data_IF_694500641072
#
_entry.id   IF_694500641072
#
_cell.length_a   1.000
_cell.length_b   1.000
_cell.length_c   1.000
_cell.angle_alpha   90.00
_cell.angle_beta   90.00
_cell.angle_gamma   90.00
#
_symmetry.space_group_name_H-M   'P 1'
#
loop_
_entity.id
_entity.type
_entity.pdbx_description
1 polymer ?
#
# COMPACT_ATOMS: atom_id res chain seq x y z
N UNK A 1 -70.88 -12.86 -39.43
CA UNK A 1 -70.34 -12.14 -38.30
C UNK A 1 -69.25 -13.05 -37.18
N UNK A 2 -69.35 -14.07 -37.39
CA UNK A 2 -68.05 -14.38 -36.23
C UNK A 2 -66.88 -14.67 -36.46
N UNK A 3 -66.62 -14.39 -37.88
CA UNK A 3 -64.97 -14.38 -38.37
C UNK A 3 -64.50 -13.28 -38.35
N UNK A 4 -65.05 -12.07 -37.57
CA UNK A 4 -64.17 -10.58 -37.27
C UNK A 4 -63.42 -10.65 -35.72
N UNK A 5 -64.75 -11.58 -35.08
CA UNK A 5 -64.13 -11.69 -33.39
C UNK A 5 -62.52 -12.68 -33.29
N UNK A 6 -62.42 -13.83 -34.08
CA UNK A 6 -61.57 -14.17 -33.88
C UNK A 6 -60.34 -13.59 -34.28
N UNK A 7 -60.02 -13.16 -35.17
CA UNK A 7 -59.07 -12.28 -36.29
C UNK A 7 -58.82 -11.01 -35.16
N UNK A 8 -59.59 -10.62 -34.68
CA UNK A 8 -59.07 -8.90 -33.65
C UNK A 8 -58.45 -9.86 -32.04
N UNK A 9 -58.78 -10.88 -32.00
CA UNK A 9 -58.38 -11.54 -30.36
C UNK A 9 -57.20 -12.28 -31.40
N UNK A 10 -56.44 -12.71 -32.35
CA UNK A 10 -55.40 -13.23 -32.53
C UNK A 10 -54.13 -12.27 -32.56
N UNK A 11 -54.55 -10.66 -33.46
CA UNK A 11 -54.00 -9.90 -33.11
C UNK A 11 -53.62 -9.06 -32.01
N UNK A 12 -54.47 -9.05 -31.05
CA UNK A 12 -54.05 -8.76 -29.27
C UNK A 12 -53.59 -9.99 -29.16
N UNK A 13 -53.24 -10.81 -28.97
CA UNK A 13 -52.50 -12.07 -28.37
C UNK A 13 -51.50 -11.66 -28.97
N UNK A 14 -50.86 -11.22 -30.13
CA UNK A 14 -49.67 -11.27 -31.14
C UNK A 14 -48.96 -9.56 -30.73
N UNK A 15 -50.10 -8.67 -30.31
CA UNK A 15 -49.34 -7.65 -29.91
C UNK A 15 -48.78 -7.62 -28.39
N UNK A 16 -49.67 -8.01 -27.33
CA UNK A 16 -49.22 -8.42 -26.69
C UNK A 16 -48.11 -9.42 -26.06
N UNK A 17 -47.71 -10.45 -26.82
CA UNK A 17 -46.68 -11.31 -27.04
C UNK A 17 -45.46 -10.51 -27.56
N UNK A 18 -45.39 -9.58 -28.10
CA UNK A 18 -44.38 -8.70 -28.65
C UNK A 18 -44.15 -7.51 -27.91
N UNK A 19 -44.88 -7.01 -27.22
CA UNK A 19 -45.01 -6.25 -25.91
C UNK A 19 -44.22 -6.90 -24.86
N UNK A 20 -44.73 -8.05 -24.83
CA UNK A 20 -43.62 -8.74 -23.40
C UNK A 20 -42.19 -9.06 -23.99
N UNK A 21 -42.06 -9.73 -24.98
CA UNK A 21 -40.84 -9.26 -25.53
C UNK A 21 -40.09 -8.58 -25.69
N UNK A 22 -40.73 -7.46 -25.78
CA UNK A 22 -40.08 -6.04 -25.84
C UNK A 22 -39.58 -5.63 -24.31
N UNK A 23 -40.71 -5.98 -22.92
CA UNK A 23 -39.77 -5.54 -21.84
C UNK A 23 -39.29 -6.84 -21.36
N UNK A 24 -39.24 -7.89 -21.92
CA UNK A 24 -38.03 -8.76 -21.98
C UNK A 24 -36.59 -8.82 -21.99
N UNK A 25 -36.47 -7.81 -23.06
CA UNK A 25 -35.64 -7.48 -23.81
C UNK A 25 -35.22 -6.40 -23.28
N UNK A 26 -35.83 -5.51 -22.60
CA UNK A 26 -35.09 -4.14 -21.99
C UNK A 26 -34.64 -4.49 -20.63
N UNK A 27 -35.34 -5.31 -19.66
CA UNK A 27 -35.13 -5.99 -18.51
C UNK A 27 -33.56 -6.76 -18.80
N UNK A 28 -33.52 -7.79 -20.05
CA UNK A 28 -31.75 -8.08 -20.07
C UNK A 28 -30.91 -7.37 -20.40
N UNK A 29 -31.13 -6.36 -21.12
CA UNK A 29 -30.36 -5.16 -21.35
C UNK A 29 -29.38 -4.27 -19.81
N UNK A 30 -30.89 -3.76 -19.01
CA UNK A 30 -30.36 -3.25 -17.49
C UNK A 30 -29.97 -4.58 -16.64
N UNK A 31 -30.57 -5.76 -16.68
CA UNK A 31 -29.20 -6.75 -16.23
C UNK A 31 -28.03 -7.04 -16.94
N UNK A 32 -27.67 -7.04 -17.82
CA UNK A 32 -26.22 -6.93 -18.52
C UNK A 32 -25.20 -5.55 -18.04
N UNK A 33 -26.18 -4.26 -18.13
CA UNK A 33 -25.63 -3.57 -17.57
C UNK A 33 -24.91 -3.16 -16.09
N UNK A 34 -25.93 -3.68 -15.29
CA UNK A 34 -25.74 -4.10 -13.96
C UNK A 34 -24.85 -4.70 -13.84
N UNK A 35 -24.65 -5.68 -14.31
CA UNK A 35 -23.69 -6.57 -14.21
C UNK A 35 -21.99 -6.37 -14.48
N UNK A 36 -22.21 -5.45 -15.82
CA UNK A 36 -20.66 -4.64 -16.22
C UNK A 36 -20.16 -3.73 -15.16
N UNK A 37 -21.28 -3.00 -14.54
CA UNK A 37 -20.83 -2.11 -13.09
C UNK A 37 -20.21 -2.63 -12.19
N UNK A 38 -21.13 -3.86 -11.58
CA UNK A 38 -20.67 -4.80 -10.56
C UNK A 38 -19.16 -5.54 -11.11
N UNK A 39 -19.10 -5.80 -11.90
CA UNK A 39 -17.52 -6.27 -12.61
C UNK A 39 -16.35 -5.41 -12.43
N UNK A 40 -16.49 -3.72 -12.96
CA UNK A 40 -15.73 -2.60 -13.00
C UNK A 40 -15.78 -2.20 -11.54
N UNK A 41 -16.36 -2.94 -10.69
CA UNK A 41 -16.35 -1.86 -9.08
C UNK A 41 -14.75 -2.36 -8.35
N UNK A 42 -14.16 -1.27 -8.50
CA UNK A 42 -13.18 -1.69 -7.01
C UNK A 42 -13.97 -2.08 -5.73
N UNK A 43 -13.71 -3.03 -5.61
CA UNK A 43 -13.98 -3.59 -3.93
C UNK A 43 -12.53 -2.70 -3.06
N UNK A 44 -13.24 -2.35 -2.21
CA UNK A 44 -12.20 -1.90 -1.11
C UNK A 44 -11.84 -2.82 -0.05
N UNK A 45 -10.62 -3.09 -0.02
CA UNK A 45 -10.36 -4.09 1.28
C UNK A 45 -9.83 -3.43 2.50
N UNK A 46 -10.58 -3.27 3.08
CA UNK A 46 -10.21 -3.10 4.52
C UNK A 46 -9.53 -3.82 5.49
N UNK A 47 -8.55 -3.77 5.40
CA UNK A 47 -7.79 -4.55 6.43
C UNK A 47 -7.07 -3.83 7.56
N UNK A 48 -7.50 -4.59 8.55
CA UNK A 48 -7.57 -4.45 9.92
C UNK A 48 -6.68 -5.62 10.09
N UNK A 49 -5.65 -4.66 10.85
CA UNK A 49 -4.52 -5.38 12.17
C UNK A 49 -5.86 -5.00 13.87
N UNK A 50 -5.26 -5.43 14.49
CA UNK A 50 -6.11 -5.66 15.73
C UNK A 50 -5.78 -4.54 16.88
N UNK A 51 -4.97 -3.59 16.01
CA UNK A 51 -4.75 -2.21 16.97
C UNK A 51 -4.94 -0.45 16.29
N UNK A 52 -5.80 -0.97 14.84
CA UNK A 52 -5.69 -0.05 14.19
C UNK A 52 -6.51 0.92 14.54
N UNK A 53 -6.72 2.45 15.13
CA UNK A 53 -7.25 2.92 15.32
C UNK A 53 -7.86 4.23 14.14
N UNK A 54 -7.47 3.85 12.33
CA UNK A 54 -7.81 3.73 11.54
C UNK A 54 -8.06 3.52 10.24
N UNK A 55 -9.34 4.27 9.81
CA UNK A 55 -9.55 2.82 8.63
C UNK A 55 -8.40 3.38 7.86
N UNK A 56 -8.35 1.99 7.31
CA UNK A 56 -7.02 1.94 5.97
C UNK A 56 -8.44 1.14 4.61
N UNK A 57 -7.84 2.22 3.57
CA UNK A 57 -8.40 1.11 2.36
C UNK A 57 -7.49 1.01 1.71
N UNK A 58 -7.36 0.29 0.34
CA UNK A 58 -6.45 0.13 -0.58
C UNK A 58 -7.58 0.18 -1.88
N UNK A 59 -7.70 0.84 -2.86
CA UNK A 59 -8.58 1.29 -4.21
C UNK A 59 -7.75 0.93 -5.52
N UNK A 60 -7.74 -0.06 -5.98
CA UNK A 60 -6.59 -0.24 -6.89
C UNK A 60 -5.33 -0.17 -6.70
N UNK A 61 -4.30 1.00 -7.34
CA UNK A 61 -3.19 0.90 -6.97
C UNK A 61 -2.83 2.15 -6.17
N UNK A 62 -3.53 2.73 -5.04
CA UNK A 62 -3.54 3.52 -4.30
C UNK A 62 -4.25 3.29 -2.42
N UNK A 63 -3.51 3.77 -2.04
CA UNK A 63 -3.28 3.79 -0.61
C UNK A 63 -4.03 4.46 0.32
N UNK A 64 -4.28 4.23 1.26
CA UNK A 64 -4.93 5.78 2.45
C UNK A 64 -3.36 5.92 2.98
N UNK A 65 -3.22 7.45 3.33
CA UNK A 65 -2.26 7.98 3.99
C UNK A 65 -1.86 7.32 4.73
N UNK A 66 -2.59 6.81 5.59
CA UNK A 66 -2.31 6.15 7.18
C UNK A 66 -1.62 4.98 6.96
N UNK A 67 -2.47 4.22 5.92
CA UNK A 67 -1.72 2.74 5.96
C UNK A 67 -0.03 3.17 5.16
N UNK A 68 -0.04 4.00 4.45
CA UNK A 68 1.45 4.04 3.71
C UNK A 68 2.03 4.91 5.40
N UNK A 69 2.04 5.59 5.93
CA UNK A 69 2.18 5.81 7.37
C UNK A 69 2.89 4.97 8.16
N UNK A 70 1.87 3.77 8.48
CA UNK A 70 2.25 2.80 9.18
C UNK A 70 2.75 1.57 8.65
N UNK A 71 3.11 1.81 7.47
CA UNK A 71 3.90 0.57 6.92
C UNK A 71 4.85 1.42 6.44
N UNK A 72 6.15 3.01 6.21
CA UNK A 72 6.79 3.81 6.36
C UNK A 72 7.51 3.01 7.40
N UNK A 73 6.60 3.69 8.76
CA UNK A 73 7.07 3.48 10.35
C UNK A 73 7.38 2.17 10.32
N UNK A 74 7.14 1.19 9.96
CA UNK A 74 7.61 -0.36 10.23
C UNK A 74 8.60 -0.62 9.80
N UNK A 75 8.88 -0.49 8.45
CA UNK A 75 9.59 -0.34 7.18
C UNK A 75 11.09 0.51 8.15
N UNK A 76 11.19 1.60 8.62
CA UNK A 76 12.21 2.41 9.33
C UNK A 76 12.44 2.02 9.98
N UNK A 77 11.34 0.99 11.52
CA UNK A 77 12.04 0.27 12.37
C UNK A 77 12.98 -0.54 12.17
N UNK A 78 12.31 -1.86 11.16
CA UNK A 78 13.31 -2.92 10.65
C UNK A 78 14.40 -2.75 9.95
N UNK A 79 14.67 -1.66 9.37
CA UNK A 79 15.49 -0.79 8.29
C UNK A 79 16.83 -0.55 9.57
N UNK A 80 16.36 0.55 10.64
CA UNK A 80 17.09 1.60 11.38
C UNK A 80 17.09 1.30 12.92
N UNK A 81 16.51 -0.21 13.61
CA UNK A 81 16.28 -0.64 14.55
C UNK A 81 16.97 -1.82 14.72
N UNK A 82 18.59 -1.83 14.34
CA UNK A 82 19.07 -2.68 14.20
C UNK A 82 20.43 -3.34 14.86
N UNK A 83 20.61 -4.39 15.41
CA UNK A 83 22.08 -5.06 16.57
C UNK A 83 22.02 -6.74 15.70
N UNK A 84 23.18 -6.75 15.89
CA UNK A 84 23.64 -8.27 15.33
C UNK A 84 22.87 -9.65 15.14
N UNK A 85 21.25 -9.20 16.41
CA UNK A 85 20.78 -10.55 16.41
C UNK A 85 19.66 -10.47 15.36
N UNK A 86 18.78 -8.80 15.90
CA UNK A 86 17.60 -8.42 14.90
C UNK A 86 17.97 -8.25 13.38
N UNK A 87 19.17 -7.96 13.06
CA UNK A 87 19.44 -7.31 11.40
C UNK A 87 18.72 -8.41 10.73
N UNK A 88 19.25 -10.01 10.80
CA UNK A 88 18.90 -11.29 9.91
C UNK A 88 17.39 -11.22 9.68
N UNK A 89 17.06 -11.30 10.74
CA UNK A 89 14.97 -11.58 11.13
C UNK A 89 14.58 -10.21 10.42
N UNK A 90 15.16 -8.74 10.31
CA UNK A 90 14.17 -7.74 9.78
C UNK A 90 14.72 -7.90 8.38
N UNK A 91 16.26 -7.98 7.85
CA UNK A 91 16.37 -8.44 6.34
C UNK A 91 15.38 -8.64 6.00
N UNK A 92 15.10 -10.56 6.43
CA UNK A 92 14.13 -11.07 5.58
C UNK A 92 12.81 -10.80 5.68
N UNK A 93 11.98 -10.47 6.66
CA UNK A 93 10.80 -9.69 6.43
C UNK A 93 10.67 -8.32 5.14
N UNK A 94 11.90 -7.61 5.47
CA UNK A 94 11.84 -6.28 4.96
C UNK A 94 11.77 -7.07 2.96
N UNK A 95 12.81 -7.72 3.23
CA UNK A 95 12.59 -9.20 1.68
C UNK A 95 11.20 -9.76 1.08
N UNK A 96 10.53 -10.07 1.83
CA UNK A 96 9.28 -10.50 1.36
C UNK A 96 8.21 -9.22 1.06
N UNK A 97 8.69 -8.20 1.46
CA UNK A 97 7.76 -7.09 1.14
C UNK A 97 8.42 -6.30 0.15
N UNK A 98 9.63 -7.02 -0.59
CA UNK A 98 9.90 -6.28 -1.65
C UNK A 98 10.01 -7.15 -2.96
N UNK A 99 10.29 -6.07 -4.40
CA UNK A 99 10.47 -6.89 -5.93
C UNK A 99 11.89 -7.82 -5.49
N UNK A 100 12.25 -8.81 -6.18
CA UNK A 100 12.98 -9.58 -6.28
C UNK A 100 14.40 -8.95 -6.65
N UNK A 101 14.47 -7.92 -6.97
CA UNK A 101 15.56 -6.88 -7.12
C UNK A 101 15.99 -6.65 -5.95
N UNK A 102 15.16 -5.64 -5.48
CA UNK A 102 15.45 -4.97 -4.09
C UNK A 102 15.67 -5.95 -2.81
N UNK A 103 14.97 -7.58 -3.22
CA UNK A 103 15.00 -8.24 -2.27
C UNK A 103 16.55 -9.03 -2.08
N UNK A 104 17.50 -8.94 -3.22
CA UNK A 104 18.83 -8.92 -3.45
C UNK A 104 19.77 -8.30 -2.54
N UNK A 105 19.01 -7.50 -3.49
CA UNK A 105 19.83 -5.72 -3.11
C UNK A 105 20.34 -5.84 -1.74
N UNK A 106 19.13 -5.91 -0.43
CA UNK A 106 19.21 -6.46 0.70
C UNK A 106 20.02 -6.75 1.70
N UNK A 107 19.89 -8.82 0.89
CA UNK A 107 20.66 -9.63 1.22
C UNK A 107 22.10 -9.35 1.10
N UNK A 108 22.69 -8.44 0.29
CA UNK A 108 24.15 -8.49 -0.07
C UNK A 108 24.43 -7.37 1.03
N UNK A 109 23.44 -6.07 0.98
CA UNK A 109 23.83 -5.26 2.24
C UNK A 109 23.93 -5.57 3.64
N UNK A 110 22.87 -6.78 3.84
CA UNK A 110 23.12 -7.87 5.41
C UNK A 110 24.14 -8.01 5.34
N UNK A 111 24.83 -8.71 4.43
CA UNK A 111 25.70 -9.89 4.79
C UNK A 111 27.27 -8.71 4.78
N UNK A 112 27.19 -7.60 4.26
CA UNK A 112 28.38 -6.09 4.99
C UNK A 112 28.07 -5.63 6.18
N UNK A 113 26.89 -5.36 6.47
CA UNK A 113 26.60 -4.62 7.54
C UNK A 113 26.27 -6.00 8.69
N UNK A 114 25.96 -7.03 8.66
CA UNK A 114 26.20 -7.93 9.94
C UNK A 114 27.81 -8.27 10.31
N UNK A 115 28.60 -8.18 9.58
CA UNK A 115 29.95 -7.92 9.77
C UNK A 115 30.25 -6.82 10.76
N UNK A 116 30.16 -5.65 10.15
CA UNK A 116 30.03 -4.51 10.74
C UNK A 116 29.58 -3.84 12.42
N UNK A 117 28.41 -4.86 12.66
CA UNK A 117 27.72 -4.93 13.58
C UNK A 117 28.25 -5.41 14.71
N UNK A 118 28.95 -7.07 14.42
CA UNK A 118 29.37 -8.00 14.90
C UNK A 118 30.59 -7.58 15.56
N UNK A 119 31.56 -6.82 14.29
CA UNK A 119 33.08 -6.77 15.09
C UNK A 119 32.74 -5.60 16.46
N UNK A 120 31.94 -4.65 15.81
CA UNK A 120 31.71 -3.49 16.84
C UNK A 120 31.00 -3.37 17.73
N UNK A 121 29.90 -4.66 18.43
CA UNK A 121 29.09 -4.53 19.54
C UNK A 121 28.33 -3.45 18.94
N UNK A 122 27.97 -3.37 17.66
CA UNK A 122 27.29 -2.06 17.25
C UNK A 122 25.93 -2.39 17.07
N UNK A 123 25.04 -0.80 17.69
CA UNK A 123 23.06 -1.42 17.33
C UNK A 123 23.01 0.06 17.04
N UNK A 124 22.07 0.22 16.56
CA UNK A 124 20.98 1.61 15.75
C UNK A 124 19.42 1.41 16.26
N UNK A 125 19.20 2.72 16.60
CA UNK A 125 17.69 2.92 16.97
C UNK A 125 17.11 4.43 16.05
N UNK A 126 16.31 4.45 15.39
CA UNK A 126 15.81 5.72 15.22
C UNK A 126 14.16 5.69 15.72
N UNK A 127 14.09 6.60 16.45
CA UNK A 127 13.25 7.44 16.97
C UNK A 127 12.09 8.45 16.30
N UNK A 128 10.91 7.97 15.72
CA UNK A 128 10.52 9.27 14.59
C UNK A 128 9.75 9.70 15.60
N UNK A 129 9.97 11.02 15.25
CA UNK A 129 8.98 12.25 15.78
C UNK A 129 8.39 12.99 14.72
N UNK A 130 8.09 13.13 13.10
CA UNK A 130 7.04 13.65 12.63
C UNK A 130 7.07 12.26 11.18
N UNK A 131 5.86 12.47 10.70
CA UNK A 131 5.54 11.59 9.62
C UNK A 131 5.07 12.91 8.48
N UNK A 132 5.59 12.54 7.33
CA UNK A 132 5.06 13.27 6.48
C UNK A 132 4.62 12.37 5.09
N UNK A 133 3.51 12.30 4.70
CA UNK A 133 2.93 10.95 3.89
C UNK A 133 2.38 12.18 1.96
N UNK A 134 3.14 11.68 1.46
CA UNK A 134 3.12 12.27 -0.16
C UNK A 134 2.60 10.96 -0.58
N UNK A 135 0.89 10.75 -0.55
CA UNK A 135 0.46 9.74 -1.07
C UNK A 135 0.72 9.68 -3.28
N UNK A 136 1.17 10.36 -3.59
CA UNK A 136 1.51 10.61 -5.03
C UNK A 136 3.07 10.99 -4.66
N UNK A 137 4.40 10.21 -5.17
CA UNK A 137 4.60 9.21 -5.79
C UNK A 137 4.94 8.05 -4.71
N UNK A 138 3.97 7.59 -3.47
CA UNK A 138 4.06 6.96 -2.56
C UNK A 138 4.86 7.05 -1.70
N UNK A 139 5.31 8.15 -1.35
CA UNK A 139 6.82 8.24 -1.13
C UNK A 139 6.66 9.02 0.71
N UNK A 140 7.01 8.51 2.19
CA UNK A 140 6.59 8.65 3.35
C UNK A 140 8.17 9.71 3.68
N UNK A 141 7.84 11.00 4.47
CA UNK A 141 9.30 11.20 4.72
C UNK A 141 8.88 11.53 6.29
N UNK A 142 10.15 10.59 7.45
CA UNK A 142 9.62 10.86 8.83
C UNK A 142 11.30 10.78 9.00
N UNK A 143 11.04 12.12 10.14
CA UNK A 143 12.13 12.99 10.90
C UNK A 143 12.15 12.70 12.21
N UNK A 144 13.31 12.30 12.57
CA UNK A 144 13.67 11.72 13.91
C UNK A 144 15.35 11.88 14.42
N UNK A 145 14.95 11.25 15.53
CA UNK A 145 16.66 10.83 16.01
C UNK A 145 17.22 9.52 15.74
N UNK A 146 18.13 9.46 15.29
CA UNK A 146 18.94 8.34 14.88
C UNK A 146 20.63 8.25 16.11
N UNK A 147 20.23 7.32 16.34
CA UNK A 147 20.93 6.94 17.95
C UNK A 147 21.96 5.67 17.39
N UNK A 148 23.02 5.65 17.99
CA UNK A 148 23.92 5.06 17.71
C UNK A 148 24.57 4.31 19.13
N UNK A 149 24.73 2.62 18.86
CA UNK A 149 24.97 2.48 20.31
C UNK A 149 26.53 1.95 20.42
N UNK A 150 27.37 0.88 21.03
CA UNK A 150 28.49 0.34 20.78
C UNK A 150 27.90 -0.25 22.71
N UNK A 151 28.19 -1.56 22.51
CA UNK A 151 27.32 -2.05 23.93
C UNK A 151 26.09 -1.45 24.55
N UNK A 152 26.12 -1.45 25.43
CA UNK A 152 25.01 -0.48 26.09
C UNK A 152 25.10 1.02 26.40
N UNK A 153 25.87 1.66 25.31
CA UNK A 153 26.55 3.37 25.73
C UNK A 153 26.55 4.14 24.47
N UNK A 154 25.44 4.49 24.57
CA UNK A 154 25.27 5.88 23.37
C UNK A 154 26.13 6.48 22.92
N UNK A 155 26.59 6.45 22.01
CA UNK A 155 28.17 6.61 21.40
C UNK A 155 27.59 8.19 20.43
N UNK A 156 26.67 7.72 19.97
CA UNK A 156 26.22 9.09 19.00
C UNK A 156 24.79 9.41 18.55
N UNK A 157 23.86 10.52 18.86
CA UNK A 157 22.69 10.51 18.77
C UNK A 157 22.78 12.08 17.73
N UNK A 158 21.62 12.13 16.48
CA UNK A 158 21.65 13.11 15.49
C UNK A 158 20.36 12.70 15.08
N UNK A 159 19.62 13.88 14.86
CA UNK A 159 18.35 14.47 14.05
C UNK A 159 19.02 13.63 12.84
N UNK A 160 18.25 12.92 12.53
CA UNK A 160 17.92 12.21 10.53
C UNK A 160 16.70 12.47 10.13
N UNK A 161 16.09 12.68 8.78
CA UNK A 161 15.36 12.54 7.72
C UNK A 161 15.54 11.69 6.99
N UNK A 162 14.76 10.27 6.82
CA UNK A 162 14.64 9.24 5.83
C UNK A 162 13.36 9.93 5.10
N UNK A 163 13.20 8.97 3.87
CA UNK A 163 12.62 9.09 3.29
C UNK A 163 12.19 7.01 2.86
N UNK A 164 11.41 6.89 2.91
CA UNK A 164 10.47 5.24 2.34
C UNK A 164 9.85 5.70 1.37
N UNK A 165 9.90 5.34 0.49
CA UNK A 165 9.71 4.94 -1.12
C UNK A 165 9.03 3.67 -1.05
N UNK A 166 7.77 3.38 -2.11
CA UNK A 166 7.20 2.00 -2.06
C UNK A 166 7.23 2.08 -3.59
N UNK A 167 6.83 0.90 -4.36
CA UNK A 167 5.91 0.35 -5.72
C UNK A 167 5.00 0.01 -5.64
N UNK A 168 4.17 0.47 -6.33
CA UNK A 168 2.68 -0.73 -6.13
C UNK A 168 2.25 -1.28 -7.61
N UNK A 169 2.19 -2.97 -7.31
CA UNK A 169 1.49 -3.37 -8.12
C UNK A 169 0.45 -4.38 -8.25
N UNK A 170 -0.36 -4.19 -9.09
CA UNK A 170 -1.59 -4.95 -8.93
C UNK A 170 -2.31 -4.95 -7.79
N UNK A 171 -2.12 -3.78 -6.84
CA UNK A 171 -3.28 -4.16 -5.81
C UNK A 171 -2.11 -4.27 -4.01
N UNK A 172 -1.11 -4.20 -4.73
CA UNK A 172 -0.09 -4.76 -3.61
C UNK A 172 0.80 -3.59 -3.24
N UNK A 173 1.74 -3.53 -2.30
CA UNK A 173 2.47 -2.38 -1.81
C UNK A 173 3.56 -3.30 -1.40
N UNK A 174 5.20 -2.76 -2.75
CA UNK A 174 6.46 -2.92 -2.41
C UNK A 174 6.92 -2.03 -1.73
N UNK A 175 7.80 -2.55 -0.87
CA UNK A 175 9.24 -1.88 -0.37
C UNK A 175 10.22 -1.45 -1.46
N UNK A 176 10.41 -0.16 -1.69
CA UNK A 176 11.47 -0.19 -2.61
C UNK A 176 12.81 0.37 -2.02
N UNK A 177 12.93 1.41 -1.38
CA UNK A 177 14.00 1.87 -1.15
C UNK A 177 13.95 2.74 0.50
N UNK A 178 14.57 2.88 1.37
CA UNK A 178 14.78 3.81 2.29
C UNK A 178 15.95 4.78 2.15
N UNK A 179 16.11 5.90 1.91
CA UNK A 179 17.19 7.37 1.59
C UNK A 179 17.09 8.36 2.78
N UNK A 180 18.50 8.47 3.07
CA UNK A 180 18.43 9.76 4.05
C UNK A 180 19.12 10.43 3.44
N UNK A 181 17.69 11.85 4.00
CA UNK A 181 17.91 12.62 2.91
C UNK A 181 18.59 13.69 3.99
N UNK A 182 19.53 14.54 3.29
CA UNK A 182 19.78 15.62 3.94
C UNK A 182 19.61 17.12 4.35
N UNK A 183 19.32 17.31 5.21
CA UNK A 183 18.85 18.88 5.63
C UNK A 183 19.15 19.62 4.57
N UNK A 184 18.61 20.07 4.19
CA UNK A 184 19.38 21.25 3.16
C UNK A 184 18.98 23.21 4.42
N UNK A 185 19.91 22.88 4.59
CA UNK A 185 20.00 24.03 5.62
C UNK A 185 20.23 25.42 4.84
N UNK A 186 19.06 25.13 3.46
CA UNK A 186 18.79 26.87 3.12
C UNK A 186 18.34 28.18 4.76
N UNK A 187 18.84 27.86 5.39
CA UNK A 187 18.72 29.17 6.56
C UNK A 187 18.99 30.04 6.08
N UNK A 188 18.01 30.72 5.01
CA UNK A 188 18.09 31.80 4.18
C UNK A 188 19.32 33.53 5.33
N UNK A 189 20.06 33.70 4.55
CA UNK A 189 20.78 35.20 5.52
C UNK A 189 20.01 36.09 5.29
N UNK A 190 19.20 36.95 6.29
CA UNK A 190 18.60 37.97 6.52
C UNK A 190 18.70 38.07 7.69
#
# INVERSE_FOLDING_TARGET
MRFNYATKRMTNFEYQRNMLLGLVAVLLTILVILSSCLLFRSERVIVLPPEVRREFWVEGNRFSPEYLEEMAVYFLHLSLDVNQTTLPYNTEILARYSDTETANYLKEKYERDIKKLKENDASTTFEVKEVTVFPDPNIVRAEGILKHYVGSKCIKERSAIYEVSFKTYRGRLFFKEIKQVEENNEKSGN
#
